data_IF_979775276213
#
_entry.id   IF_979775276213
#
_cell.length_a   1.000
_cell.length_b   1.000
_cell.length_c   1.000
_cell.angle_alpha   90.00
_cell.angle_beta   90.00
_cell.angle_gamma   90.00
#
_symmetry.space_group_name_H-M   'P 1'
#
loop_
_entity.id
_entity.type
_entity.pdbx_description
1 polymer ?
#
# COMPACT_ATOMS: atom_id res chain seq x y z
N UNK A 1 -13.86 10.48 27.94
CA UNK A 1 -14.99 10.81 28.00
C UNK A 1 -15.11 11.82 27.12
N UNK A 2 -13.80 12.69 26.69
CA UNK A 2 -13.72 13.86 26.00
C UNK A 2 -13.86 13.43 24.73
N UNK A 3 -13.01 12.14 24.13
CA UNK A 3 -13.05 11.99 22.72
C UNK A 3 -14.85 11.15 22.19
N UNK A 4 -14.82 10.84 23.36
CA UNK A 4 -16.53 9.93 23.24
C UNK A 4 -17.49 11.24 22.58
N UNK A 5 -17.39 12.46 23.21
CA UNK A 5 -18.20 13.67 23.38
C UNK A 5 -17.83 14.23 22.43
N UNK A 6 -16.61 14.23 21.61
CA UNK A 6 -16.74 14.96 20.29
C UNK A 6 -17.55 14.47 19.33
N UNK A 7 -17.50 12.80 19.27
CA UNK A 7 -18.03 11.95 18.77
C UNK A 7 -20.06 12.39 18.43
N UNK A 8 -20.24 12.86 19.29
CA UNK A 8 -21.89 13.05 19.79
C UNK A 8 -22.10 14.23 19.38
N UNK A 9 -20.68 15.35 19.01
CA UNK A 9 -21.57 16.46 18.61
C UNK A 9 -21.90 16.75 17.12
N UNK A 10 -22.63 17.86 17.20
CA UNK A 10 -23.70 18.17 15.50
C UNK A 10 -22.46 18.38 14.66
N UNK A 11 -22.69 18.03 13.31
CA UNK A 11 -22.14 18.90 12.38
C UNK A 11 -21.65 20.46 12.68
N UNK A 12 -22.86 21.36 13.01
CA UNK A 12 -22.31 22.67 13.24
C UNK A 12 -21.52 22.97 14.33
N UNK A 13 -21.61 22.19 15.03
CA UNK A 13 -20.42 22.22 16.51
C UNK A 13 -19.36 21.53 16.13
N UNK A 14 -18.93 20.58 15.47
CA UNK A 14 -17.59 20.10 14.68
C UNK A 14 -17.30 21.42 14.15
N UNK A 15 -17.57 21.71 13.11
CA UNK A 15 -17.49 22.84 12.11
C UNK A 15 -16.80 24.04 12.96
N UNK A 16 -17.60 24.24 14.00
CA UNK A 16 -16.68 25.72 15.09
C UNK A 16 -15.36 24.89 15.74
N UNK A 17 -15.36 23.76 16.07
CA UNK A 17 -14.09 22.94 16.48
C UNK A 17 -13.34 23.32 15.65
N UNK A 18 -13.48 22.44 14.07
CA UNK A 18 -12.45 22.99 13.13
C UNK A 18 -12.30 24.07 13.09
N UNK A 19 -12.36 25.06 12.80
CA UNK A 19 -12.25 26.49 12.83
C UNK A 19 -11.32 27.14 13.89
N UNK A 20 -11.66 26.54 15.45
CA UNK A 20 -11.09 26.93 16.42
C UNK A 20 -9.75 26.27 15.88
N UNK A 21 -9.33 25.04 15.56
CA UNK A 21 -8.27 24.31 15.43
C UNK A 21 -7.07 25.19 14.44
N UNK A 22 -8.06 25.22 12.94
CA UNK A 22 -7.50 26.53 12.57
C UNK A 22 -6.76 27.52 12.63
N UNK A 23 -7.42 28.44 13.42
CA UNK A 23 -6.96 29.25 14.54
C UNK A 23 -6.18 29.20 15.39
N UNK A 24 -5.30 27.59 15.67
CA UNK A 24 -4.40 27.89 16.51
C UNK A 24 -3.13 28.09 15.64
N UNK A 25 -2.03 28.29 16.60
CA UNK A 25 -1.03 28.66 16.26
C UNK A 25 -0.07 27.36 16.06
N UNK A 26 0.61 27.23 15.21
CA UNK A 26 1.36 25.71 14.64
C UNK A 26 2.25 25.11 16.09
N UNK A 27 2.87 25.75 17.13
CA UNK A 27 3.22 25.53 18.60
C UNK A 27 2.39 24.83 19.34
N UNK A 28 1.01 25.76 19.20
CA UNK A 28 -0.04 25.04 20.40
C UNK A 28 -0.95 23.46 19.54
N UNK A 29 -0.84 23.61 18.24
CA UNK A 29 -1.33 22.71 17.28
C UNK A 29 -0.23 21.38 17.36
N UNK A 30 0.93 21.47 17.39
CA UNK A 30 1.29 20.55 17.56
C UNK A 30 1.67 19.93 19.02
N UNK A 31 1.37 20.60 20.22
CA UNK A 31 0.95 20.20 21.11
C UNK A 31 0.08 19.77 21.49
N UNK A 32 -1.09 19.90 20.74
CA UNK A 32 -2.62 19.03 21.12
C UNK A 32 -1.92 17.90 20.52
N UNK A 33 -1.79 17.53 19.07
CA UNK A 33 -1.69 16.29 18.50
C UNK A 33 -1.03 15.64 19.21
N UNK A 34 0.07 16.01 19.62
CA UNK A 34 1.24 15.18 20.72
C UNK A 34 0.83 14.65 21.97
N UNK A 35 -0.53 15.27 22.36
CA UNK A 35 -1.39 15.22 23.58
C UNK A 35 -1.72 13.89 23.40
N UNK A 36 -2.36 13.69 21.96
CA UNK A 36 -4.19 12.63 21.51
C UNK A 36 -2.88 11.66 21.45
N UNK A 37 -1.82 11.83 20.38
CA UNK A 37 -0.92 10.78 20.29
C UNK A 37 -0.69 9.95 21.56
N UNK A 38 0.11 10.68 23.15
CA UNK A 38 0.87 9.73 23.35
C UNK A 38 -0.24 8.82 24.41
N UNK A 39 -1.79 9.56 24.87
CA UNK A 39 -3.04 8.93 25.02
C UNK A 39 -3.20 7.59 23.85
N UNK A 40 -3.00 7.68 23.02
CA UNK A 40 -2.99 6.63 21.81
C UNK A 40 -1.98 5.84 22.08
N UNK A 41 -1.51 6.32 21.65
CA UNK A 41 0.17 5.24 22.26
C UNK A 41 0.36 4.35 23.59
N UNK A 42 -0.30 4.73 24.74
CA UNK A 42 -0.50 4.03 25.93
C UNK A 42 -1.61 3.41 25.79
N UNK A 43 -2.51 3.51 24.82
CA UNK A 43 -3.69 2.46 24.86
C UNK A 43 -3.85 1.45 24.08
N UNK A 44 -2.73 1.62 23.16
CA UNK A 44 -2.54 0.59 21.87
C UNK A 44 -1.06 -0.54 22.50
N UNK A 45 -0.70 0.38 23.80
CA UNK A 45 0.82 -0.53 24.67
C UNK A 45 0.12 -1.25 25.78
N UNK A 46 -0.62 -0.61 26.11
CA UNK A 46 -1.88 -1.18 27.25
C UNK A 46 -2.96 -2.58 27.11
N UNK A 47 -3.45 -2.67 26.22
CA UNK A 47 -4.64 -3.31 25.74
C UNK A 47 -4.28 -4.26 24.83
N UNK A 48 -4.15 -5.46 25.03
CA UNK A 48 -4.13 -6.43 24.17
C UNK A 48 -5.04 -7.60 23.83
N UNK A 49 -5.99 -6.59 23.54
CA UNK A 49 -7.37 -7.33 22.54
C UNK A 49 -8.71 -6.49 22.37
N UNK A 50 -9.03 -5.64 23.18
CA UNK A 50 -10.70 -5.29 22.83
C UNK A 50 -10.95 -3.58 23.07
N UNK A 51 -10.41 -2.81 23.53
CA UNK A 51 -11.21 -1.29 23.11
C UNK A 51 -11.15 -0.13 21.99
N UNK A 52 -11.68 -0.96 21.06
CA UNK A 52 -11.70 -0.35 19.60
C UNK A 52 -12.93 0.95 19.77
N UNK A 53 -13.32 1.23 20.57
CA UNK A 53 -14.41 2.23 20.62
C UNK A 53 -13.75 3.42 21.01
N UNK A 54 -12.53 3.20 22.27
CA UNK A 54 -11.40 4.28 23.08
C UNK A 54 -10.32 4.43 21.44
N UNK A 55 -10.15 3.69 21.22
CA UNK A 55 -9.27 3.82 19.95
C UNK A 55 -9.67 4.46 19.16
N UNK A 56 -10.91 4.45 18.32
CA UNK A 56 -11.55 4.99 17.33
C UNK A 56 -11.94 6.33 17.39
N UNK A 57 -12.76 6.54 18.90
CA UNK A 57 -12.76 7.81 19.26
C UNK A 57 -11.60 8.93 19.07
N UNK A 58 -10.33 8.50 19.67
CA UNK A 58 -8.77 9.42 19.20
C UNK A 58 -8.45 9.37 17.76
N UNK A 59 -8.89 8.58 17.40
CA UNK A 59 -8.79 8.40 15.77
C UNK A 59 -9.48 9.54 15.09
N UNK A 60 -10.64 9.10 15.48
CA UNK A 60 -11.76 10.41 14.89
C UNK A 60 -11.34 12.01 15.57
N UNK A 61 -10.69 12.43 16.67
CA UNK A 61 -10.48 13.48 16.54
C UNK A 61 -9.20 13.87 15.94
N UNK A 62 -8.32 13.27 15.97
CA UNK A 62 -7.19 13.38 15.12
C UNK A 62 -7.23 13.18 13.30
N UNK A 63 -8.30 12.66 12.99
CA UNK A 63 -9.18 13.18 11.97
C UNK A 63 -9.34 14.34 11.76
N UNK A 64 -9.70 14.94 12.34
CA UNK A 64 -10.52 16.45 12.48
C UNK A 64 -9.22 17.37 12.91
N UNK A 65 -8.44 16.93 13.46
CA UNK A 65 -7.51 17.67 13.45
C UNK A 65 -6.28 18.01 12.24
N UNK A 66 -6.11 16.54 11.81
CA UNK A 66 -5.76 16.37 10.43
C UNK A 66 -6.36 17.41 9.34
N UNK A 67 -7.46 17.22 9.23
CA UNK A 67 -8.32 17.71 7.93
C UNK A 67 -8.14 19.66 8.45
N UNK A 68 -8.66 19.76 9.46
CA UNK A 68 -8.25 21.25 9.78
C UNK A 68 -6.84 21.95 9.55
N UNK A 69 -5.69 21.14 10.18
CA UNK A 69 -4.42 21.33 9.34
C UNK A 69 -4.42 21.26 7.94
N UNK A 70 -4.65 20.82 6.94
CA UNK A 70 -4.78 20.27 5.64
C UNK A 70 -5.75 21.72 4.88
N UNK A 71 -6.84 22.15 5.64
CA UNK A 71 -7.26 23.68 5.35
C UNK A 71 -6.48 25.02 5.92
N UNK A 72 -5.72 24.85 6.85
CA UNK A 72 -4.52 25.61 6.90
C UNK A 72 -3.63 25.84 5.99
N UNK A 73 -3.22 27.14 5.60
CA UNK A 73 -2.43 27.76 4.49
C UNK A 73 -0.85 28.35 5.03
N UNK A 74 0.53 27.85 4.23
CA UNK A 74 1.49 28.65 4.66
C UNK A 74 2.11 28.36 6.12
N UNK A 75 2.66 28.87 6.64
CA UNK A 75 3.17 29.12 7.72
C UNK A 75 2.49 28.23 9.21
N UNK A 76 0.78 28.81 9.07
CA UNK A 76 0.12 27.74 9.68
C UNK A 76 0.12 26.25 9.61
N UNK A 77 0.01 25.45 8.61
CA UNK A 77 0.27 24.36 8.49
C UNK A 77 1.52 23.69 9.09
N UNK A 78 1.23 22.28 9.96
CA UNK A 78 2.65 21.69 10.73
C UNK A 78 2.40 20.42 10.03
N UNK A 79 3.98 19.98 9.65
CA UNK A 79 4.01 19.13 9.04
C UNK A 79 3.17 17.35 9.26
N UNK A 80 3.01 17.11 8.13
CA UNK A 80 2.12 15.27 8.25
C UNK A 80 2.63 14.04 8.91
N UNK A 81 4.10 14.28 9.25
CA UNK A 81 5.10 13.57 9.95
C UNK A 81 4.62 13.69 11.50
N UNK A 82 4.10 14.86 12.04
CA UNK A 82 3.76 15.47 13.16
C UNK A 82 2.55 14.19 14.15
N UNK A 83 1.96 14.26 12.71
CA UNK A 83 0.26 13.34 13.03
C UNK A 83 0.62 11.36 13.29
N UNK A 84 1.72 11.12 12.66
CA UNK A 84 2.11 9.57 12.42
C UNK A 84 2.76 8.92 13.90
N UNK A 85 1.54 7.97 14.43
CA UNK A 85 2.09 7.65 15.34
C UNK A 85 3.36 6.20 15.25
N UNK A 86 4.43 6.03 16.06
CA UNK A 86 5.29 5.29 16.29
C UNK A 86 4.38 4.24 16.56
N UNK A 87 4.22 3.40 15.85
CA UNK A 87 3.46 2.06 16.18
C UNK A 87 4.73 0.67 16.57
N UNK A 88 4.47 0.23 17.71
CA UNK A 88 4.85 -0.54 18.22
C UNK A 88 5.30 -1.39 16.54
N UNK A 89 6.67 -2.20 16.39
CA UNK A 89 6.52 -3.17 15.58
C UNK A 89 6.07 -4.90 16.24
N UNK A 90 6.35 -5.16 17.02
CA UNK A 90 5.74 -6.32 17.63
C UNK A 90 4.13 -6.09 17.96
N UNK A 91 3.50 -5.21 18.41
CA UNK A 91 2.43 -4.65 18.08
C UNK A 91 1.51 -4.90 17.00
N UNK A 92 2.36 -4.56 16.33
CA UNK A 92 1.68 -4.44 14.71
C UNK A 92 1.64 -6.05 13.98
N UNK A 93 2.64 -6.46 14.41
CA UNK A 93 3.21 -8.03 14.22
C UNK A 93 2.06 -8.68 14.62
N UNK A 94 1.29 -8.52 16.19
CA UNK A 94 1.17 -9.38 17.09
C UNK A 94 -0.93 -9.58 16.40
N UNK A 95 -1.12 -8.30 15.96
CA UNK A 95 -2.26 -8.12 15.71
C UNK A 95 -2.90 -7.96 14.03
N UNK A 96 -1.56 -7.83 13.68
CA UNK A 96 -1.70 -8.22 11.83
C UNK A 96 -1.94 -9.83 11.58
N UNK A 97 -1.17 -10.63 12.47
CA UNK A 97 -0.96 -11.70 12.47
C UNK A 97 -2.51 -12.68 12.80
N UNK A 98 -3.00 -11.89 14.38
CA UNK A 98 -4.09 -12.05 14.69
C UNK A 98 -5.37 -12.03 13.20
N UNK A 99 -5.71 -11.05 12.54
CA UNK A 99 -6.22 -10.68 11.62
C UNK A 99 -6.06 -11.77 10.53
N UNK A 100 -5.02 -12.11 10.20
CA UNK A 100 -4.62 -13.13 8.91
C UNK A 100 -5.33 -14.00 9.29
N UNK A 101 -5.14 -14.50 10.59
CA UNK A 101 -5.66 -15.95 10.66
C UNK A 101 -7.38 -15.79 11.07
N UNK A 102 -7.37 -15.22 11.51
CA UNK A 102 -9.16 -14.86 11.27
C UNK A 102 -10.25 -14.79 9.71
N UNK A 103 -9.12 -14.26 8.93
CA UNK A 103 -9.36 -14.07 7.73
C UNK A 103 -9.57 -15.15 6.95
N UNK A 104 -8.74 -16.50 7.38
CA UNK A 104 -8.30 -18.02 6.98
C UNK A 104 -9.61 -18.71 7.66
N UNK A 105 -10.30 -18.42 8.53
CA UNK A 105 -11.91 -18.76 9.10
C UNK A 105 -12.44 -18.54 8.03
N UNK A 106 -13.16 -17.23 7.68
CA UNK A 106 -13.98 -16.56 7.18
C UNK A 106 -14.00 -16.91 5.61
N UNK A 107 -13.36 -17.06 5.23
CA UNK A 107 -12.87 -17.81 3.66
C UNK A 107 -13.12 -19.40 3.49
N UNK A 108 -13.09 -20.00 4.68
CA UNK A 108 -13.27 -21.49 4.30
C UNK A 108 -14.56 -22.07 5.19
N UNK A 109 -15.96 -21.03 5.58
CA UNK A 109 -17.18 -20.80 5.09
C UNK A 109 -17.54 -20.27 4.28
N UNK A 110 -18.18 -20.86 3.27
CA UNK A 110 -18.77 -21.18 1.53
C UNK A 110 -19.81 -20.05 1.52
N UNK A 111 -20.63 -19.39 3.00
CA UNK A 111 -21.76 -18.24 2.79
C UNK A 111 -21.63 -17.06 2.58
N UNK A 112 -20.19 -16.61 2.26
CA UNK A 112 -20.31 -14.77 2.53
C UNK A 112 -19.71 -14.28 1.67
N UNK A 113 -19.69 -15.13 0.12
CA UNK A 113 -18.65 -14.25 -0.62
C UNK A 113 -18.67 -12.51 -1.36
N UNK A 114 -20.06 -12.12 -0.75
CA UNK A 114 -20.17 -10.72 -0.83
C UNK A 114 -19.95 -9.90 -0.37
N UNK A 115 -18.91 -10.10 0.82
CA UNK A 115 -18.42 -9.51 1.92
C UNK A 115 -17.34 -8.88 2.13
N UNK A 116 -16.20 -9.50 1.14
CA UNK A 116 -14.63 -9.08 1.26
C UNK A 116 -14.34 -7.91 0.07
N UNK A 117 -15.11 -7.42 -1.07
CA UNK A 117 -14.88 -6.24 -1.75
C UNK A 117 -15.63 -4.88 -1.43
N UNK A 118 -16.22 -5.17 -0.04
CA UNK A 118 -16.78 -3.71 1.02
C UNK A 118 -15.94 -3.28 1.43
N UNK A 119 -14.51 -3.78 1.79
CA UNK A 119 -13.93 -2.91 3.22
C UNK A 119 -13.31 -1.83 2.82
N UNK A 120 -13.29 -1.22 1.60
CA UNK A 120 -12.64 -0.14 1.35
C UNK A 120 -13.96 1.01 1.22
N UNK A 121 -14.86 0.63 0.92
CA UNK A 121 -15.81 1.71 0.61
C UNK A 121 -16.73 2.04 1.45
N UNK A 122 -17.23 1.33 2.70
CA UNK A 122 -18.18 1.83 3.56
C UNK A 122 -17.96 1.38 4.75
N UNK A 123 -17.08 1.65 6.16
CA UNK A 123 -17.51 1.75 7.49
C UNK A 123 -18.41 1.33 7.97
N UNK A 124 -19.06 -0.11 7.47
CA UNK A 124 -20.82 -1.11 8.07
C UNK A 124 -19.43 -2.00 8.91
N UNK A 125 -19.17 -1.99 10.23
CA UNK A 125 -19.94 -2.24 11.61
C UNK A 125 -20.25 -4.17 10.97
N UNK A 126 -19.44 -5.28 10.64
CA UNK A 126 -19.53 -6.49 11.19
C UNK A 126 -19.12 -7.07 12.11
N UNK A 127 -20.28 -7.69 13.26
CA UNK A 127 -20.16 -8.45 14.17
C UNK A 127 -19.16 -9.18 14.08
N UNK A 128 -18.33 -9.15 15.28
CA UNK A 128 -17.22 -9.95 16.23
C UNK A 128 -16.00 -9.98 16.37
N UNK A 129 -15.87 -8.79 15.18
CA UNK A 129 -13.63 -9.32 14.84
C UNK A 129 -13.59 -7.64 14.35
N UNK A 130 -13.20 -7.12 15.72
CA UNK A 130 -12.66 -5.63 15.34
C UNK A 130 -10.67 -5.79 15.84
N UNK A 131 -10.27 -6.10 14.65
CA UNK A 131 -8.46 -5.83 14.58
C UNK A 131 -8.47 -4.37 14.48
N UNK A 132 -7.25 -4.00 15.46
CA UNK A 132 -7.09 -2.66 15.18
C UNK A 132 -6.33 -2.51 14.79
N UNK A 133 -5.40 -2.91 13.73
CA UNK A 133 -4.71 -2.04 12.61
C UNK A 133 -5.60 -2.10 11.67
N UNK A 134 -6.82 -2.89 11.43
CA UNK A 134 -7.85 -2.30 10.27
C UNK A 134 -8.33 -1.36 10.73
N UNK A 135 -8.92 -0.70 11.91
CA UNK A 135 -9.25 0.41 12.32
C UNK A 135 -8.19 1.64 11.85
N UNK A 136 -6.82 1.16 12.02
CA UNK A 136 -5.71 2.31 12.40
C UNK A 136 -5.50 2.49 11.03
N UNK A 137 -5.12 1.73 10.11
CA UNK A 137 -4.78 1.58 8.81
C UNK A 137 -6.27 2.58 7.51
N UNK A 138 -7.25 2.35 8.06
CA UNK A 138 -7.87 3.37 7.27
C UNK A 138 -7.72 5.00 7.15
N UNK A 139 -7.06 5.38 8.48
CA UNK A 139 -6.72 6.56 8.64
C UNK A 139 -4.68 6.89 7.97
N UNK A 140 -5.16 7.48 6.64
CA UNK A 140 -3.89 7.37 5.80
C UNK A 140 -2.64 8.08 6.71
N UNK A 141 -3.15 9.19 7.56
CA UNK A 141 -1.97 9.98 8.24
C UNK A 141 -1.41 9.34 9.73
N UNK A 142 -2.13 8.22 10.06
CA UNK A 142 -1.87 7.74 10.94
C UNK A 142 -0.17 6.98 11.12
N UNK A 143 -0.28 6.30 9.98
CA UNK A 143 1.26 5.54 9.95
C UNK A 143 2.66 6.10 8.92
N UNK A 144 3.38 6.20 9.24
CA UNK A 144 4.69 6.89 8.82
C UNK A 144 4.77 5.86 7.42
N UNK A 145 5.89 5.97 6.83
CA UNK A 145 5.99 4.93 5.30
C UNK A 145 6.85 3.89 6.12
N UNK A 146 7.12 4.04 7.13
CA UNK A 146 8.55 3.09 7.89
C UNK A 146 7.10 2.02 8.42
N UNK A 147 6.35 2.15 9.27
CA UNK A 147 5.41 1.05 9.90
C UNK A 147 4.37 0.65 8.37
N UNK A 148 4.06 1.52 7.58
CA UNK A 148 2.94 1.26 6.36
C UNK A 148 4.05 0.09 5.80
N UNK A 149 5.17 0.31 5.73
CA UNK A 149 5.82 -0.97 4.96
C UNK A 149 6.36 -2.23 5.80
N UNK A 150 6.25 -2.03 7.27
CA UNK A 150 6.71 -3.27 8.10
C UNK A 150 5.11 -3.63 7.84
N UNK A 151 3.65 -3.42 7.72
CA UNK A 151 2.81 -3.56 7.93
C UNK A 151 2.30 -4.70 6.45
N UNK A 152 2.58 -4.17 5.66
CA UNK A 152 2.92 -4.61 3.61
C UNK A 152 3.24 -5.88 4.37
N UNK A 153 4.81 -6.06 4.29
CA UNK A 153 5.64 -6.81 4.41
C UNK A 153 5.55 -7.86 5.45
N UNK A 154 4.90 -7.80 6.53
CA UNK A 154 4.06 -8.74 7.60
C UNK A 154 3.02 -9.31 6.94
N UNK A 155 2.27 -8.92 6.15
CA UNK A 155 1.29 -8.99 4.93
C UNK A 155 1.33 -10.11 4.00
N UNK A 156 2.12 -9.45 3.24
CA UNK A 156 2.87 -10.45 2.21
C UNK A 156 3.68 -11.81 2.72
N UNK A 157 4.25 -11.93 3.81
CA UNK A 157 5.04 -13.03 4.33
C UNK A 157 4.42 -13.93 4.75
N UNK A 158 3.21 -13.19 5.30
CA UNK A 158 1.67 -14.32 5.89
C UNK A 158 0.60 -14.97 4.29
N UNK A 159 0.46 -14.53 3.56
CA UNK A 159 -0.01 -14.77 2.83
C UNK A 159 1.01 -15.60 1.87
N UNK A 160 2.24 -15.72 1.59
CA UNK A 160 3.20 -16.49 1.14
C UNK A 160 3.05 -17.83 1.55
N UNK A 161 3.21 -17.78 2.86
CA UNK A 161 3.13 -19.11 3.68
C UNK A 161 1.85 -20.34 3.28
N UNK A 162 2.17 -21.23 1.84
CA UNK A 162 1.73 -22.27 1.85
C UNK A 162 2.00 -23.36 3.33
N UNK A 163 1.14 -23.83 4.34
CA UNK A 163 1.43 -24.79 5.08
C UNK A 163 1.66 -26.16 4.13
N UNK A 164 2.64 -26.64 4.08
CA UNK A 164 2.43 -28.11 3.44
C UNK A 164 1.48 -29.00 4.79
N UNK A 165 1.05 -29.61 3.69
CA UNK A 165 0.11 -31.12 4.85
C UNK A 165 1.46 -31.68 5.18
N UNK A 166 1.62 -32.52 5.85
CA UNK A 166 2.60 -33.31 6.66
C UNK A 166 3.23 -34.61 5.69
N UNK A 167 2.52 -34.61 4.32
CA UNK A 167 2.66 -36.02 3.71
C UNK A 167 2.13 -35.21 2.17
N UNK A 168 3.01 -35.01 1.17
CA UNK A 168 3.18 -35.16 -0.44
C UNK A 168 4.34 -34.74 -1.03
N UNK A 169 4.57 -35.04 -1.78
CA UNK A 169 6.02 -33.95 -2.79
C UNK A 169 5.39 -33.24 -3.35
N UNK A 170 6.19 -32.05 -3.09
CA UNK A 170 6.54 -30.49 -3.67
C UNK A 170 6.19 -30.99 -5.03
N UNK A 171 5.25 -30.58 -5.12
CA UNK A 171 4.17 -30.40 -6.28
C UNK A 171 4.31 -28.86 -6.50
N UNK A 172 4.72 -28.44 -7.95
CA UNK A 172 4.91 -27.02 -8.74
C UNK A 172 3.37 -26.10 -8.46
N UNK A 173 2.82 -26.56 -7.81
CA UNK A 173 1.28 -25.63 -7.74
C UNK A 173 1.63 -24.74 -6.45
N UNK A 174 2.54 -25.39 -5.85
CA UNK A 174 2.73 -24.31 -4.45
C UNK A 174 3.40 -22.66 -4.52
N UNK A 175 4.54 -22.95 -5.84
CA UNK A 175 5.16 -21.60 -6.24
C UNK A 175 4.87 -20.88 -7.39
N UNK A 176 4.91 -19.69 -7.90
CA UNK A 176 4.96 -19.20 -8.57
C UNK A 176 6.49 -19.08 -9.42
N UNK A 177 6.58 -19.85 -10.39
CA UNK A 177 7.53 -20.05 -11.26
C UNK A 177 7.66 -19.50 -12.75
N UNK A 178 8.95 -18.33 -12.65
CA UNK A 178 9.27 -18.35 -14.12
C UNK A 178 10.78 -18.67 -14.54
N UNK A 179 10.72 -19.55 -15.69
CA UNK A 179 11.46 -19.89 -16.42
C UNK A 179 12.02 -19.30 -17.50
N UNK A 180 13.41 -18.37 -17.67
CA UNK A 180 13.59 -17.76 -18.61
C UNK A 180 14.79 -17.76 -18.71
N UNK A 181 14.84 -17.40 -20.43
CA UNK A 181 16.56 -17.22 -20.75
C UNK A 181 16.94 -15.73 -20.82
N UNK A 182 18.08 -15.34 -20.44
CA UNK A 182 18.59 -13.83 -20.30
C UNK A 182 18.33 -13.31 -21.19
N UNK A 183 18.43 -14.06 -22.75
CA UNK A 183 18.73 -12.75 -24.01
C UNK A 183 17.32 -12.71 -24.18
N UNK A 184 16.06 -13.40 -23.94
CA UNK A 184 14.88 -12.95 -23.84
C UNK A 184 13.89 -12.59 -22.51
N UNK A 185 14.27 -11.81 -21.95
CA UNK A 185 14.21 -11.99 -20.51
C UNK A 185 12.50 -11.18 -20.41
N UNK A 186 12.12 -10.12 -21.33
CA UNK A 186 11.32 -9.73 -21.45
C UNK A 186 9.73 -10.07 -22.09
N UNK A 187 10.18 -10.71 -23.21
CA UNK A 187 9.32 -11.40 -23.92
C UNK A 187 9.11 -12.59 -23.15
N UNK A 188 9.67 -13.28 -22.56
CA UNK A 188 9.66 -14.36 -21.64
C UNK A 188 8.37 -14.56 -20.33
N UNK A 189 9.03 -13.46 -19.78
CA UNK A 189 8.59 -13.32 -18.84
C UNK A 189 6.91 -12.58 -18.84
N UNK A 190 7.00 -11.84 -20.28
CA UNK A 190 5.08 -11.58 -20.35
C UNK A 190 4.28 -12.41 -20.98
N UNK A 191 5.19 -13.58 -21.81
CA UNK A 191 4.46 -14.98 -22.45
C UNK A 191 3.72 -15.40 -20.94
N UNK A 192 4.77 -15.41 -20.24
CA UNK A 192 4.36 -16.82 -18.88
C UNK A 192 3.86 -15.88 -17.48
N UNK A 193 3.68 -15.14 -17.44
CA UNK A 193 2.94 -13.98 -16.70
C UNK A 193 1.28 -13.77 -17.45
N UNK A 194 1.37 -13.49 -18.81
CA UNK A 194 0.00 -14.02 -19.41
C UNK A 194 -1.03 -15.00 -19.68
N UNK A 195 -0.08 -15.93 -19.31
CA UNK A 195 -0.92 -17.61 -19.06
C UNK A 195 -0.61 -17.85 -17.78
N UNK A 196 -0.29 -16.95 -17.13
CA UNK A 196 -0.70 -17.47 -15.44
C UNK A 196 -1.79 -17.26 -14.78
N UNK A 197 -2.41 -17.71 -13.76
CA UNK A 197 -3.73 -17.18 -13.58
C UNK A 197 -3.24 -15.95 -12.30
N UNK A 198 -4.74 -15.28 -12.14
CA UNK A 198 -4.49 -14.05 -11.68
C UNK A 198 -3.76 -14.42 -9.64
N UNK A 199 -4.47 -15.72 -9.43
CA UNK A 199 -4.19 -16.03 -8.07
C UNK A 199 -2.77 -16.31 -7.61
N UNK A 200 -2.19 -17.14 -8.52
CA UNK A 200 -0.49 -17.41 -8.69
C UNK A 200 0.21 -16.37 -8.06
N UNK A 201 0.43 -14.91 -8.52
CA UNK A 201 1.10 -13.92 -8.18
C UNK A 201 0.95 -13.45 -6.74
N UNK A 202 0.43 -13.91 -6.05
CA UNK A 202 0.17 -14.39 -4.43
C UNK A 202 1.01 -15.78 -3.75
N UNK A 203 1.55 -16.23 -4.15
CA UNK A 203 1.92 -17.37 -3.97
C UNK A 203 3.53 -17.17 -4.06
N UNK A 204 4.13 -17.91 -3.38
CA UNK A 204 5.68 -17.76 -3.46
C UNK A 204 6.58 -17.78 -4.66
N UNK A 205 7.33 -16.58 -5.04
CA UNK A 205 7.76 -16.37 -6.14
C UNK A 205 9.31 -16.87 -6.56
N UNK A 206 9.58 -17.85 -7.50
CA UNK A 206 10.79 -18.17 -7.97
C UNK A 206 11.06 -17.70 -9.45
N UNK A 207 12.43 -17.46 -9.80
CA UNK A 207 12.76 -17.27 -11.07
C UNK A 207 14.22 -18.22 -11.14
N UNK A 208 13.92 -18.94 -12.38
CA UNK A 208 14.65 -20.01 -13.08
C UNK A 208 15.63 -18.97 -14.17
N UNK A 209 16.81 -19.01 -14.41
CA UNK A 209 17.69 -18.12 -15.49
C UNK A 209 18.58 -19.53 -16.07
N UNK A 210 18.49 -19.27 -17.45
CA UNK A 210 19.28 -20.27 -18.34
C UNK A 210 19.05 -21.72 -18.47
N UNK A 211 17.86 -22.39 -17.82
CA UNK A 211 17.77 -23.78 -16.81
C UNK A 211 18.93 -24.18 -15.91
N UNK A 212 19.01 -23.01 -15.30
CA UNK A 212 19.79 -23.60 -14.02
C UNK A 212 18.60 -23.56 -13.09
N UNK A 213 18.71 -25.18 -11.94
CA UNK A 213 17.47 -25.52 -11.53
C UNK A 213 17.97 -24.76 -9.99
N UNK A 214 18.78 -24.36 -9.78
CA UNK A 214 19.60 -23.35 -8.72
C UNK A 214 18.28 -22.36 -8.40
N UNK A 215 17.92 -22.36 -7.19
CA UNK A 215 16.75 -21.78 -6.28
C UNK A 215 17.32 -20.43 -5.31
N UNK A 216 18.03 -19.23 -6.46
CA UNK A 216 18.20 -18.09 -5.68
C UNK A 216 17.70 -17.00 -4.98
N UNK A 217 17.48 -16.59 -3.89
CA UNK A 217 17.23 -14.89 -3.58
C UNK A 217 17.85 -13.78 -4.78
N UNK A 218 18.80 -14.09 -5.25
CA UNK A 218 19.60 -13.50 -5.68
C UNK A 218 19.33 -13.73 -7.89
N UNK A 219 18.39 -14.36 -8.24
CA UNK A 219 17.83 -14.57 -9.55
C UNK A 219 16.59 -13.70 -9.61
N UNK A 220 15.93 -13.71 -8.09
CA UNK A 220 14.77 -12.83 -8.12
C UNK A 220 15.20 -11.10 -8.51
N UNK A 221 16.22 -10.90 -7.89
CA UNK A 221 16.92 -9.65 -7.93
C UNK A 221 17.19 -9.28 -8.99
N UNK A 222 17.85 -10.05 -9.84
CA UNK A 222 18.74 -9.97 -10.92
C UNK A 222 17.31 -9.86 -11.96
N UNK A 223 16.17 -10.45 -11.87
CA UNK A 223 15.30 -10.66 -12.84
C UNK A 223 14.89 -9.10 -13.07
N UNK A 224 14.27 -8.44 -11.63
CA UNK A 224 13.67 -7.26 -11.53
C UNK A 224 14.72 -6.29 -12.13
N UNK A 225 16.18 -6.44 -11.65
CA UNK A 225 17.39 -5.20 -11.85
C UNK A 225 17.66 -5.24 -13.06
N UNK A 226 16.84 -6.09 -14.16
CA UNK A 226 17.63 -6.23 -16.15
C UNK A 226 15.81 -6.19 -16.51
N UNK A 227 15.01 -6.85 -16.05
CA UNK A 227 13.64 -6.24 -16.91
C UNK A 227 12.95 -4.94 -16.86
N UNK A 228 13.11 -4.21 -15.70
CA UNK A 228 12.54 -2.60 -15.41
C UNK A 228 13.31 -1.98 -16.24
N UNK A 229 14.37 -1.53 -16.74
CA UNK A 229 15.24 -0.85 -17.10
C UNK A 229 15.05 -1.49 -18.87
N UNK A 230 14.61 -2.75 -19.12
CA UNK A 230 14.45 -2.96 -20.18
C UNK A 230 13.07 -2.71 -21.04
N UNK A 231 11.94 -2.35 -19.94
CA UNK A 231 10.29 -2.30 -20.30
C UNK A 231 10.46 -0.62 -19.80
N UNK A 232 11.60 -0.16 -19.37
CA UNK A 232 11.09 1.10 -19.24
C UNK A 232 11.86 1.91 -20.03
N UNK A 233 12.74 1.49 -21.31
CA UNK A 233 13.46 1.76 -22.06
C UNK A 233 12.49 2.11 -23.52
N UNK A 234 13.52 3.32 -24.10
CA UNK A 234 12.56 3.39 -25.71
C UNK A 234 12.64 2.30 -26.83
N UNK A 235 13.44 1.49 -26.74
CA UNK A 235 13.86 0.29 -27.64
C UNK A 235 12.27 -0.87 -27.22
N UNK A 236 12.07 -1.20 -25.84
CA UNK A 236 10.53 -1.41 -25.23
C UNK A 236 9.43 -1.31 -26.28
N UNK A 237 9.18 0.26 -26.66
CA UNK A 237 8.40 1.05 -27.44
C UNK A 237 6.70 0.33 -26.60
N UNK A 238 7.09 0.52 -25.12
CA UNK A 238 5.70 0.92 -24.20
C UNK A 238 5.83 2.25 -23.53
N UNK A 239 6.26 3.03 -23.63
CA UNK A 239 5.92 3.93 -23.43
C UNK A 239 6.17 5.54 -24.27
N UNK A 240 6.03 6.43 -24.12
CA UNK A 240 6.56 7.81 -24.76
C UNK A 240 7.52 8.14 -23.90
N UNK A 241 8.39 9.20 -24.39
CA UNK A 241 9.53 9.74 -24.00
C UNK A 241 9.60 11.26 -24.20
N UNK A 242 10.25 11.82 -22.69
CA UNK A 242 9.73 13.49 -23.04
C UNK A 242 11.06 13.62 -24.18
N UNK A 243 11.51 14.97 -24.26
CA UNK A 243 12.40 15.12 -25.81
C UNK A 243 13.93 14.87 -25.08
N UNK A 244 14.40 15.20 -23.76
CA UNK A 244 15.58 14.02 -22.95
C UNK A 244 15.71 12.60 -22.77
N UNK A 245 14.71 12.11 -23.39
CA UNK A 245 14.34 10.24 -23.07
C UNK A 245 15.00 10.23 -21.79
N UNK A 246 14.13 11.41 -20.40
CA UNK A 246 14.79 10.34 -19.50
C UNK A 246 13.20 9.98 -18.79
N UNK A 247 12.18 10.13 -19.12
CA UNK A 247 10.87 10.11 -18.44
C UNK A 247 10.04 9.35 -19.30
N UNK A 248 9.33 8.32 -19.01
CA UNK A 248 8.52 7.28 -19.94
C UNK A 248 6.79 7.62 -19.29
N UNK A 249 6.22 7.58 -19.94
CA UNK A 249 4.69 8.11 -20.27
C UNK A 249 3.94 7.18 -20.72
N UNK A 250 2.61 7.25 -20.69
CA UNK A 250 2.14 6.22 -21.17
C UNK A 250 1.12 6.77 -22.74
N UNK A 251 0.84 6.49 -23.70
CA UNK A 251 0.60 6.87 -24.95
C UNK A 251 -1.19 7.45 -24.73
N UNK A 252 -1.11 8.49 -25.31
CA UNK A 252 -2.68 8.89 -25.34
C UNK A 252 -3.56 7.75 -26.01
N UNK A 253 -3.15 7.04 -26.97
CA UNK A 253 -3.57 5.91 -27.97
C UNK A 253 -3.47 4.58 -27.79
N UNK A 254 -3.68 4.12 -26.74
CA UNK A 254 -3.20 2.78 -26.83
C UNK A 254 -3.68 1.52 -27.30
N UNK A 255 -3.41 0.77 -28.57
CA UNK A 255 -3.86 -0.56 -28.94
C UNK A 255 -4.32 -1.63 -27.62
N UNK A 256 -5.12 -3.02 -28.29
CA UNK A 256 -5.27 -3.62 -27.37
C UNK A 256 -4.28 -4.46 -26.63
N UNK A 257 -2.88 -4.45 -27.50
CA UNK A 257 -1.48 -5.20 -27.07
C UNK A 257 -0.65 -4.18 -26.08
N UNK A 258 -0.81 -3.48 -26.50
CA UNK A 258 -0.71 -2.21 -25.75
C UNK A 258 -1.38 -1.90 -24.07
N UNK A 259 -2.78 -2.67 -24.38
CA UNK A 259 -3.06 -2.48 -22.57
C UNK A 259 -2.72 -3.89 -22.13
N UNK A 260 -2.98 -4.68 -22.60
CA UNK A 260 -2.29 -6.02 -21.98
C UNK A 260 -0.75 -5.57 -21.92
N UNK A 261 0.10 -5.27 -22.22
CA UNK A 261 1.24 -4.76 -21.79
C UNK A 261 1.72 -3.95 -20.57
N UNK A 262 0.58 -3.23 -20.35
CA UNK A 262 0.37 -2.18 -19.08
C UNK A 262 -0.26 -2.71 -18.00
N UNK A 263 -0.72 -3.81 -18.70
CA UNK A 263 -1.55 -4.82 -17.49
C UNK A 263 -0.39 -5.79 -17.01
N UNK A 264 0.54 -6.41 -17.96
CA UNK A 264 1.89 -7.06 -17.42
C UNK A 264 2.43 -6.12 -16.61
N UNK A 265 3.18 -4.98 -16.97
CA UNK A 265 4.59 -3.73 -16.59
C UNK A 265 3.16 -3.57 -14.61
N UNK A 266 1.97 -3.38 -14.37
CA UNK A 266 1.16 -3.37 -13.30
C UNK A 266 1.85 -4.70 -12.32
N UNK A 267 1.62 -5.81 -12.93
CA UNK A 267 1.33 -7.19 -12.43
C UNK A 267 2.91 -7.13 -11.76
N UNK A 268 4.06 -6.73 -12.83
CA UNK A 268 5.56 -6.80 -12.12
C UNK A 268 5.68 -5.40 -11.29
N UNK A 269 5.36 -4.56 -11.72
CA UNK A 269 5.14 -3.42 -10.54
C UNK A 269 4.96 -4.29 -8.88
N UNK A 270 3.61 -4.70 -9.24
CA UNK A 270 3.12 -5.67 -7.54
C UNK A 270 4.24 -6.71 -7.09
N UNK A 271 4.59 -7.51 -8.02
CA UNK A 271 5.28 -8.55 -7.42
C UNK A 271 6.59 -8.23 -7.17
N UNK A 272 7.28 -7.11 -7.56
CA UNK A 272 8.52 -6.98 -7.18
C UNK A 272 8.08 -6.22 -5.41
N UNK A 273 7.42 -5.57 -5.66
CA UNK A 273 6.96 -4.74 -4.14
C UNK A 273 6.27 -5.97 -2.79
N UNK A 274 5.84 -6.43 -3.69
CA UNK A 274 5.21 -7.69 -2.83
C UNK A 274 6.34 -8.80 -2.72
N UNK A 275 7.34 -8.69 -3.14
CA UNK A 275 8.75 -9.62 -2.72
C UNK A 275 10.10 -9.08 -2.62
N UNK A 276 9.60 -8.24 -1.90
CA UNK A 276 10.36 -6.44 -1.50
C UNK A 276 11.67 -6.19 -2.68
N UNK A 277 11.58 -6.23 -3.22
CA UNK A 277 12.32 -5.96 -4.53
C UNK A 277 12.07 -4.65 -4.82
N UNK A 278 13.30 -3.18 -4.92
CA UNK A 278 13.52 -2.62 -5.02
C UNK A 278 13.80 -2.15 -6.40
N UNK A 279 12.82 -1.46 -7.13
CA UNK A 279 12.84 -1.31 -8.99
C UNK A 279 12.69 0.09 -9.18
N UNK A 280 13.72 0.54 -10.18
CA UNK A 280 13.65 1.89 -10.62
C UNK A 280 12.41 1.94 -11.59
N UNK A 281 11.68 3.15 -11.27
CA UNK A 281 10.47 3.89 -11.67
C UNK A 281 10.76 5.10 -12.17
N UNK A 282 11.26 5.33 -13.29
CA UNK A 282 11.45 6.95 -13.60
C UNK A 282 10.66 7.72 -14.06
N UNK A 283 9.22 7.38 -13.36
CA UNK A 283 7.50 8.27 -13.86
C UNK A 283 7.58 9.40 -13.01
N UNK A 284 7.03 10.05 -13.53
CA UNK A 284 6.80 11.82 -13.07
C UNK A 284 5.46 11.03 -11.72
N UNK A 285 5.95 12.32 -10.70
CA UNK A 285 4.42 11.91 -9.79
C UNK A 285 3.15 12.03 -9.99
N UNK A 286 2.76 12.47 -11.07
CA UNK A 286 1.49 11.87 -11.66
C UNK A 286 1.30 10.25 -11.66
N UNK A 287 1.75 9.53 -11.92
CA UNK A 287 1.55 8.33 -12.18
C UNK A 287 1.07 7.61 -10.69
N UNK A 288 2.38 8.16 -9.87
CA UNK A 288 1.74 7.21 -8.06
C UNK A 288 0.40 8.25 -7.87
N UNK A 289 0.37 9.75 -8.01
CA UNK A 289 -0.90 10.07 -7.74
C UNK A 289 -2.29 9.06 -8.40
N UNK A 290 -2.26 8.96 -9.64
CA UNK A 290 -3.37 8.23 -10.25
C UNK A 290 -3.32 6.67 -9.50
N UNK A 291 -2.28 6.13 -9.01
CA UNK A 291 -2.12 4.68 -8.76
C UNK A 291 -2.54 4.97 -7.03
N UNK A 292 -3.17 6.17 -6.42
CA UNK A 292 -3.47 6.36 -4.98
C UNK A 292 -4.70 7.08 -5.39
N UNK A 293 -5.31 7.10 -6.23
CA UNK A 293 -6.96 7.70 -6.85
C UNK A 293 -6.51 8.89 -6.55
N UNK A 294 -5.49 9.63 -6.18
CA UNK A 294 -5.64 11.14 -6.24
C UNK A 294 -5.66 11.62 -7.42
N UNK A 295 -6.35 12.60 -7.77
CA UNK A 295 -6.54 13.10 -8.75
C UNK A 295 -5.16 14.17 -8.79
N UNK A 296 -4.39 14.09 -10.36
CA UNK A 296 -2.82 14.73 -10.50
C UNK A 296 -3.39 15.92 -10.96
N UNK A 297 -2.21 17.42 -10.91
CA UNK A 297 -2.12 18.33 -11.10
C UNK A 297 -1.53 18.94 -12.03
N UNK A 298 -1.56 19.79 -12.70
CA UNK A 298 -0.86 20.18 -13.86
C UNK A 298 0.77 20.31 -13.25
N UNK A 299 0.82 20.57 -12.09
CA UNK A 299 2.47 20.83 -11.75
C UNK A 299 3.20 19.34 -11.40
N UNK A 300 2.31 18.68 -11.35
CA UNK A 300 2.93 16.84 -11.42
C UNK A 300 3.14 16.33 -12.37
N UNK A 301 2.60 17.18 -13.73
CA UNK A 301 3.03 16.74 -15.20
C UNK A 301 4.44 17.70 -15.84
N UNK A 302 4.60 18.89 -14.92
CA UNK A 302 5.81 19.78 -15.53
C UNK A 302 7.42 19.21 -15.34
N UNK A 303 7.02 17.76 -14.52
CA UNK A 303 8.20 16.91 -14.52
C UNK A 303 8.61 16.26 -15.92
N UNK A 304 7.31 16.27 -16.81
CA UNK A 304 7.28 15.36 -18.43
C UNK A 304 8.00 16.69 -19.27
N UNK A 305 7.72 17.86 -18.90
CA UNK A 305 8.16 18.67 -20.06
C UNK A 305 9.40 19.40 -19.29
N UNK A 306 10.18 19.01 -19.84
CA UNK A 306 11.51 19.88 -19.55
C UNK A 306 11.13 20.96 -19.55
N UNK A 307 11.63 21.76 -18.98
CA UNK A 307 11.91 23.32 -18.57
C UNK A 307 13.50 23.36 -19.32
N UNK A 308 12.89 23.72 -20.80
CA UNK A 308 13.75 24.38 -21.85
C UNK A 308 14.28 24.11 -23.27
N UNK A 309 13.23 24.54 -24.03
CA UNK A 309 13.45 25.81 -24.91
C UNK A 309 12.57 27.03 -25.45
#
# INVERSE_FOLDING_TARGET
>A
MVAAAIRRLSEESLHVIGDWWCSLSPSTMVKHVKMWKQVLSEILSSETGHCNLRVQNLLVVLQYMYNANNRSTGCQRIPESTFCLEINEAFLQADLQLWCSKRKVIKNDKQKTNFVLRITKKSQITNGIKVLICSVMVYQFVMDLKSKKTAFDIYANHTKVVKPWPYESVSSDYFFELRLKRTSLLEGAFTQLAAAHHRDFKKPFVVYLDEDPAVTAVYKRDFFHHLFPEMVSPESGMFLFNDSVTLPWFPSRATKEDETKFFLFGVLCGLALYNQCIVYLPFPLALFKKLLDVEPTLEDLKEFTGVGK
#
